data_IF_320494183252
#
_entry.id   IF_320494183252
#
_cell.length_a   1.000
_cell.length_b   1.000
_cell.length_c   1.000
_cell.angle_alpha   90.00
_cell.angle_beta   90.00
_cell.angle_gamma   90.00
#
_symmetry.space_group_name_H-M   'P 1'
#
loop_
_entity.id
_entity.type
_entity.pdbx_description
1 polymer ?
#
# COMPACT_ATOMS: atom_id res chain seq x y z
N UNK A 1 -9.84 5.49 -37.56
CA UNK A 1 -10.55 4.55 -36.65
C UNK A 1 -9.59 3.62 -35.73
N UNK A 2 -8.66 2.89 -36.62
CA UNK A 2 -7.68 2.17 -35.90
C UNK A 2 -6.45 2.94 -34.76
N UNK A 3 -6.01 3.79 -34.87
CA UNK A 3 -4.82 4.63 -34.55
C UNK A 3 -5.30 5.11 -33.09
N UNK A 4 -6.47 5.46 -33.24
CA UNK A 4 -7.30 5.70 -32.03
C UNK A 4 -7.32 4.85 -31.21
N UNK A 5 -7.74 3.92 -31.09
CA UNK A 5 -8.01 2.62 -30.76
C UNK A 5 -6.73 2.19 -30.13
N UNK A 6 -5.99 1.83 -30.56
CA UNK A 6 -4.69 1.70 -30.54
C UNK A 6 -3.88 2.79 -29.53
N UNK A 7 -3.77 4.09 -29.29
CA UNK A 7 -2.77 4.65 -28.65
C UNK A 7 -3.97 4.51 -27.36
N UNK A 8 -5.05 4.61 -27.57
CA UNK A 8 -6.29 4.56 -26.35
C UNK A 8 -6.00 3.12 -25.53
N UNK A 9 -5.71 2.03 -26.03
CA UNK A 9 -5.03 0.56 -25.70
C UNK A 9 -3.76 0.58 -24.93
N UNK A 10 -3.23 1.40 -25.33
CA UNK A 10 -1.84 1.58 -24.98
C UNK A 10 -1.38 2.47 -23.77
N UNK A 11 -2.53 3.48 -24.01
CA UNK A 11 -2.55 4.51 -22.49
C UNK A 11 -3.57 3.66 -21.54
N UNK A 12 -4.02 2.58 -21.71
CA UNK A 12 -5.05 1.87 -20.77
C UNK A 12 -3.72 0.73 -20.03
N UNK A 13 -2.74 0.31 -20.89
CA UNK A 13 -1.97 -0.32 -20.64
C UNK A 13 -1.08 0.05 -19.70
N UNK A 14 -0.52 1.40 -19.99
CA UNK A 14 0.13 2.36 -19.33
C UNK A 14 -0.54 2.41 -18.06
N UNK A 15 -1.80 2.78 -17.56
CA UNK A 15 -2.32 3.00 -16.32
C UNK A 15 -2.59 1.56 -15.96
N UNK A 16 -2.57 0.68 -16.46
CA UNK A 16 -2.85 -0.70 -16.09
C UNK A 16 -1.12 -0.94 -15.12
N UNK A 17 -0.45 -0.42 -16.25
CA UNK A 17 0.88 -0.99 -15.84
C UNK A 17 1.59 -0.16 -14.51
N UNK A 18 1.59 1.31 -14.64
CA UNK A 18 1.83 2.32 -13.94
C UNK A 18 1.35 1.97 -12.25
N UNK A 19 -0.90 1.51 -12.44
CA UNK A 19 -1.03 1.26 -11.69
C UNK A 19 -1.03 0.05 -10.30
N UNK A 20 -0.25 -0.99 -11.31
CA UNK A 20 0.29 -2.07 -11.15
C UNK A 20 2.03 -1.83 -10.74
N UNK A 21 2.61 -1.19 -11.30
CA UNK A 21 3.86 -1.00 -10.75
C UNK A 21 3.59 -0.03 -9.72
N UNK A 22 2.83 0.84 -9.45
CA UNK A 22 2.23 1.41 -8.21
C UNK A 22 2.27 0.54 -6.79
N UNK A 23 1.15 -0.07 -7.30
CA UNK A 23 0.95 -1.74 -6.03
C UNK A 23 1.76 -2.50 -5.98
N UNK A 24 2.96 -3.06 -7.39
CA UNK A 24 4.15 -3.64 -7.08
C UNK A 24 5.11 -2.91 -6.68
N UNK A 25 5.36 -1.55 -6.90
CA UNK A 25 6.60 -0.68 -6.13
C UNK A 25 6.41 -0.63 -4.71
N UNK A 26 4.75 -0.60 -4.25
CA UNK A 26 4.43 -0.59 -2.69
C UNK A 26 4.51 -1.87 -2.35
N UNK A 27 4.69 -3.15 -2.82
CA UNK A 27 4.45 -4.74 -2.75
C UNK A 27 5.91 -5.03 -2.61
N UNK A 28 6.82 -4.15 -3.54
CA UNK A 28 8.04 -4.69 -3.70
C UNK A 28 8.84 -4.29 -3.05
N UNK A 29 8.24 -2.79 -2.27
CA UNK A 29 8.87 -2.28 -0.83
C UNK A 29 8.19 -3.41 0.23
N UNK A 30 6.89 -4.09 0.24
CA UNK A 30 6.49 -4.61 0.85
C UNK A 30 7.55 -6.26 1.10
N UNK A 31 8.32 -6.54 -0.31
CA UNK A 31 9.08 -7.89 -0.04
C UNK A 31 10.07 -7.82 0.62
N UNK A 32 10.95 -6.44 0.06
CA UNK A 32 12.59 -6.32 0.10
C UNK A 32 12.79 -4.41 1.11
N UNK A 33 11.93 -4.39 1.01
CA UNK A 33 11.92 -2.61 1.97
C UNK A 33 10.83 -2.18 2.08
N UNK A 34 10.00 -2.95 2.97
CA UNK A 34 8.75 -3.01 3.60
C UNK A 34 9.16 -3.08 5.49
N UNK A 35 8.10 -2.00 5.72
CA UNK A 35 8.60 -2.00 7.34
C UNK A 35 8.82 -3.50 8.05
N UNK A 36 7.71 -4.24 7.52
CA UNK A 36 7.43 -5.72 8.53
C UNK A 36 8.60 -6.54 8.38
N UNK A 37 9.18 -6.90 7.16
CA UNK A 37 10.77 -7.08 7.05
C UNK A 37 11.39 -6.65 8.17
N UNK A 38 11.92 -5.04 8.11
CA UNK A 38 12.70 -4.24 8.37
C UNK A 38 12.70 -4.71 10.01
N UNK A 39 11.70 -4.23 10.31
CA UNK A 39 11.29 -4.72 11.83
C UNK A 39 11.49 -6.30 12.35
N UNK A 40 11.06 -7.74 11.41
CA UNK A 40 11.39 -8.55 12.38
C UNK A 40 13.04 -8.73 11.96
N UNK A 41 14.18 -8.36 11.40
CA UNK A 41 15.10 -8.48 10.77
C UNK A 41 16.15 -7.61 12.31
N UNK A 42 15.49 -6.39 12.59
CA UNK A 42 15.73 -5.48 13.31
C UNK A 42 15.72 -6.27 15.12
N UNK A 43 14.17 -6.45 14.84
CA UNK A 43 14.23 -7.29 16.62
C UNK A 43 14.93 -8.58 16.52
N UNK A 44 15.04 -9.91 14.83
CA UNK A 44 16.23 -10.83 15.55
C UNK A 44 17.28 -9.79 15.14
N UNK A 45 18.19 -9.47 15.15
CA UNK A 45 19.25 -8.74 15.37
C UNK A 45 19.38 -8.05 17.30
N UNK A 46 18.18 -7.69 18.21
CA UNK A 46 18.52 -7.74 19.25
C UNK A 46 18.37 -5.85 19.47
N UNK A 47 17.73 -5.75 18.51
CA UNK A 47 17.15 -3.97 18.50
C UNK A 47 18.28 -3.25 18.09
N UNK A 48 18.25 -1.71 17.89
CA UNK A 48 16.52 -1.18 18.14
C UNK A 48 15.89 -0.98 16.89
N UNK A 49 14.45 -0.95 17.45
CA UNK A 49 13.43 -1.16 15.96
C UNK A 49 13.30 0.71 15.66
N UNK A 50 13.38 0.73 14.63
CA UNK A 50 13.96 2.25 14.20
C UNK A 50 12.20 2.49 13.44
N UNK A 51 11.49 3.34 14.20
CA UNK A 51 10.54 4.42 13.49
C UNK A 51 10.53 5.45 13.39
N UNK A 52 10.43 6.33 11.83
CA UNK A 52 10.72 7.45 11.57
C UNK A 52 10.16 8.40 12.17
N UNK A 53 8.88 8.29 12.40
CA UNK A 53 8.14 9.24 13.17
C UNK A 53 6.63 8.70 13.95
N UNK A 54 6.69 8.70 15.37
CA UNK A 54 5.39 8.02 16.24
C UNK A 54 4.19 8.39 15.59
N UNK A 55 3.84 9.04 14.75
CA UNK A 55 2.28 9.61 13.92
C UNK A 55 2.28 9.37 12.51
N UNK A 56 2.97 8.31 12.07
CA UNK A 56 3.18 7.83 10.84
C UNK A 56 1.98 6.95 10.51
N UNK A 57 1.43 6.85 9.93
CA UNK A 57 -0.04 5.79 9.53
C UNK A 57 0.39 5.48 8.28
N UNK A 58 0.09 4.11 8.06
CA UNK A 58 -0.11 3.06 6.74
C UNK A 58 -1.16 2.46 6.68
N UNK A 59 -1.58 2.21 5.57
CA UNK A 59 -2.17 1.10 5.45
C UNK A 59 -1.73 0.06 4.25
N UNK A 60 -2.05 -0.89 5.14
CA UNK A 60 -1.92 -2.65 4.37
C UNK A 60 -2.63 -3.43 3.49
N UNK A 61 -2.41 -4.27 2.79
CA UNK A 61 -2.55 -4.91 1.98
C UNK A 61 -1.56 -6.34 1.78
N UNK A 62 -2.20 -7.18 1.92
CA UNK A 62 -1.89 -8.68 1.45
C UNK A 62 -1.49 -8.64 -0.24
N UNK A 63 -0.48 -9.66 -0.73
CA UNK A 63 0.11 -9.40 -2.00
C UNK A 63 -1.32 -10.42 -2.66
N UNK A 64 -1.76 -11.36 -2.57
CA UNK A 64 -3.07 -12.04 -2.76
C UNK A 64 -3.95 -11.05 -3.08
N UNK A 65 -4.57 -10.66 -1.70
CA UNK A 65 -5.94 -9.27 -2.27
C UNK A 65 -5.10 -8.48 -2.74
N UNK A 66 -4.13 -7.69 -3.12
CA UNK A 66 -4.17 -6.33 -3.65
C UNK A 66 -3.99 -7.11 -5.47
N UNK A 67 -3.58 -8.85 -5.52
CA UNK A 67 -3.74 -9.06 -6.95
C UNK A 67 -4.92 -9.59 -7.35
N UNK A 68 -5.98 -9.94 -6.56
CA UNK A 68 -7.31 -10.47 -6.91
C UNK A 68 -8.41 -9.12 -6.74
N UNK A 69 -7.67 -7.91 -6.21
CA UNK A 69 -8.75 -6.85 -6.55
C UNK A 69 -8.33 -5.70 -8.14
N UNK A 70 -6.96 -5.79 -8.52
CA UNK A 70 -6.45 -5.39 -10.11
C UNK A 70 -7.13 -6.34 -10.56
N UNK A 71 -7.27 -7.81 -10.90
CA UNK A 71 -7.37 -8.44 -11.75
C UNK A 71 -9.13 -8.35 -11.49
N UNK A 72 -10.14 -7.85 -10.55
CA UNK A 72 -11.07 -8.34 -11.02
C UNK A 72 -11.41 -6.82 -11.18
N UNK A 73 -11.00 -5.68 -11.20
CA UNK A 73 -10.73 -4.09 -11.36
C UNK A 73 -10.94 -4.39 -13.26
N UNK A 74 -9.95 -5.30 -13.32
CA UNK A 74 -9.53 -5.15 -15.37
C UNK A 74 -10.95 -5.78 -15.84
N UNK A 75 -11.18 -7.10 -15.13
CA UNK A 75 -12.52 -7.73 -15.65
C UNK A 75 -13.82 -7.03 -15.81
N UNK A 76 -13.86 -6.13 -14.85
CA UNK A 76 -14.82 -5.39 -14.89
C UNK A 76 -14.66 -3.74 -15.62
N UNK A 77 -13.86 -3.65 -15.87
CA UNK A 77 -13.19 -2.20 -16.69
C UNK A 77 -13.57 -1.96 -17.67
N UNK A 78 -14.38 -0.63 -17.87
CA UNK A 78 -15.07 0.05 -19.06
C UNK A 78 -14.34 0.89 -19.59
N UNK A 79 -14.65 1.93 -20.48
CA UNK A 79 -13.42 2.39 -21.16
C UNK A 79 -13.17 3.46 -20.38
N UNK A 80 -11.62 3.92 -19.61
CA UNK A 80 -11.29 4.81 -19.28
C UNK A 80 -11.40 5.38 -18.08
N UNK A 81 -12.22 4.07 -17.29
CA UNK A 81 -12.56 4.25 -15.62
C UNK A 81 -11.34 4.33 -14.71
N UNK A 82 -11.15 4.74 -13.67
CA UNK A 82 -10.17 5.31 -12.43
C UNK A 82 -10.59 4.22 -11.57
N UNK A 83 -9.95 3.11 -11.45
CA UNK A 83 -10.83 2.38 -9.97
C UNK A 83 -9.67 2.51 -8.80
N UNK A 84 -10.67 2.77 -8.08
CA UNK A 84 -9.75 2.98 -6.18
C UNK A 84 -9.62 2.23 -5.46
N UNK A 85 -9.29 1.21 -5.05
CA UNK A 85 -8.86 0.14 -3.79
C UNK A 85 -9.29 0.49 -2.58
N UNK A 86 -10.29 -0.23 -1.96
CA UNK A 86 -10.87 -0.37 -0.39
C UNK A 86 -9.40 -0.53 0.27
N UNK A 87 -8.83 0.05 0.67
CA UNK A 87 -6.86 -0.63 1.58
C UNK A 87 -7.19 -0.44 3.44
N UNK A 88 -8.46 -0.43 3.67
CA UNK A 88 -9.34 -0.62 4.86
C UNK A 88 -8.59 -0.02 5.84
N UNK A 89 -8.33 -0.45 7.02
CA UNK A 89 -8.29 0.70 8.27
C UNK A 89 -6.63 0.97 8.16
N UNK A 90 -6.10 2.44 8.85
CA UNK A 90 -5.31 2.51 8.51
C UNK A 90 -4.13 1.72 10.16
N UNK A 91 -3.22 1.76 9.46
CA UNK A 91 -2.15 1.64 11.08
C UNK A 91 -1.36 2.42 11.06
N UNK A 92 -1.19 2.27 12.67
CA UNK A 92 -0.13 3.28 12.87
C UNK A 92 1.90 2.45 13.13
N UNK A 93 2.46 3.13 12.54
CA UNK A 93 3.62 2.13 12.34
C UNK A 93 4.28 2.40 13.82
N UNK A 94 4.46 2.76 14.73
CA UNK A 94 4.34 2.49 16.15
C UNK A 94 3.78 1.00 16.63
N UNK A 95 2.19 1.35 16.69
CA UNK A 95 1.54 0.23 17.39
C UNK A 95 2.26 -1.20 16.84
N UNK A 96 2.25 -1.52 15.27
CA UNK A 96 3.56 -2.31 14.77
C UNK A 96 4.32 -2.64 14.67
N UNK A 97 4.98 -1.54 15.25
CA UNK A 97 6.13 -2.20 15.77
C UNK A 97 6.20 -2.76 17.03
N UNK A 98 5.58 -2.08 18.30
CA UNK A 98 5.00 -2.48 19.29
C UNK A 98 4.44 -4.19 19.76
N UNK A 99 3.53 -4.39 18.69
CA UNK A 99 2.96 -5.50 18.79
C UNK A 99 4.36 -6.57 17.61
N UNK A 100 4.75 -6.13 17.43
CA UNK A 100 5.74 -7.04 16.69
C UNK A 100 6.85 -7.39 17.80
N UNK A 101 7.31 -6.83 18.25
CA UNK A 101 8.18 -6.63 19.65
C UNK A 101 7.69 -7.79 20.29
N UNK A 102 6.63 -7.49 21.01
CA UNK A 102 5.56 -8.32 21.58
C UNK A 102 5.77 -9.29 21.17
N UNK A 103 4.40 -9.92 20.36
CA UNK A 103 4.93 -11.63 19.33
C UNK A 103 5.80 -12.37 19.68
N UNK A 104 7.45 -11.50 19.09
CA UNK A 104 8.52 -12.13 19.22
C UNK A 104 8.99 -12.77 20.00
N UNK A 105 8.83 -12.20 21.68
CA UNK A 105 8.78 -12.94 22.86
C UNK A 105 10.15 -12.32 23.22
N UNK A 106 11.12 -11.59 22.36
CA UNK A 106 12.30 -11.32 22.47
C UNK A 106 12.10 -9.94 23.58
N UNK A 107 13.04 -9.67 24.52
CA UNK A 107 12.60 -8.65 25.87
C UNK A 107 13.55 -8.02 25.70
N UNK A 108 13.38 -6.32 26.13
CA UNK A 108 14.84 -5.51 26.21
C UNK A 108 14.89 -4.61 24.45
N UNK A 109 13.90 -5.30 24.01
CA UNK A 109 13.96 -3.89 22.64
C UNK A 109 13.84 -3.00 22.66
N UNK A 110 14.27 -2.06 22.25
CA UNK A 110 13.96 -0.64 22.73
C UNK A 110 13.31 0.36 20.84
N UNK A 111 12.43 1.08 20.98
CA UNK A 111 11.83 1.20 19.68
C UNK A 111 12.90 3.06 19.72
N UNK A 112 13.66 3.38 18.61
CA UNK A 112 14.20 4.42 18.97
C UNK A 112 13.59 5.27 17.44
N UNK A 113 13.02 6.50 17.92
CA UNK A 113 12.57 7.03 16.83
C UNK A 113 13.59 8.03 16.04
N UNK A 114 13.56 8.12 14.64
CA UNK A 114 14.60 8.53 13.25
C UNK A 114 14.04 10.23 13.04
N UNK A 115 14.42 10.63 11.84
CA UNK A 115 13.73 12.07 11.49
C UNK A 115 12.76 11.22 10.46
N UNK A 116 12.23 11.99 10.05
CA UNK A 116 11.53 11.93 8.99
C UNK A 116 12.45 12.30 7.29
N UNK A 117 12.39 11.51 6.64
CA UNK A 117 13.45 11.65 5.27
C UNK A 117 12.82 13.14 4.52
N UNK A 118 13.30 13.86 3.41
CA UNK A 118 13.26 14.90 2.62
C UNK A 118 11.67 14.32 1.45
N UNK A 119 10.58 14.39 1.68
CA UNK A 119 9.74 14.19 0.53
C UNK A 119 8.96 12.46 1.57
N UNK A 120 8.99 12.56 2.65
CA UNK A 120 8.49 11.31 3.21
C UNK A 120 7.60 11.96 3.70
N UNK A 121 5.91 11.58 3.59
CA UNK A 121 4.79 11.60 4.33
C UNK A 121 4.58 11.12 5.67
N UNK A 122 3.37 12.10 6.49
CA UNK A 122 3.28 11.66 7.87
C UNK A 122 2.22 10.60 7.75
N UNK A 123 1.09 11.51 6.97
CA UNK A 123 -0.11 10.73 6.12
C UNK A 123 -0.08 10.21 5.16
N UNK A 124 -0.95 8.91 4.46
CA UNK A 124 -0.73 8.91 2.96
C UNK A 124 -2.32 9.34 2.53
N UNK A 125 -2.96 10.23 1.93
CA UNK A 125 -3.83 10.70 1.72
C UNK A 125 -4.57 10.12 0.55
N UNK A 126 -5.37 9.26 0.78
CA UNK A 126 -6.15 8.84 0.19
C UNK A 126 -6.77 9.86 -0.80
N UNK A 127 -6.28 9.62 -2.41
CA UNK A 127 -6.37 10.90 -3.11
C UNK A 127 -7.92 10.90 -3.68
N UNK A 128 -8.56 10.53 -3.03
CA UNK A 128 -10.53 10.63 -3.42
C UNK A 128 -11.31 10.26 -2.05
N UNK A 129 -12.13 10.76 -1.47
CA UNK A 129 -12.78 9.95 -0.61
C UNK A 129 -13.96 9.17 -1.33
N UNK A 130 -14.14 8.05 -0.40
CA UNK A 130 -14.83 6.64 -1.08
C UNK A 130 -16.05 7.41 -1.07
N UNK A 131 -16.42 8.22 0.02
CA UNK A 131 -18.38 8.83 -0.02
C UNK A 131 -18.45 9.49 -1.66
N UNK A 132 -17.59 10.09 -2.21
CA UNK A 132 -17.90 10.22 -3.76
C UNK A 132 -17.63 9.68 -4.86
N UNK A 133 -17.32 8.45 -4.86
CA UNK A 133 -16.66 7.47 -5.61
C UNK A 133 -18.37 6.30 -5.82
N UNK A 134 -18.19 5.98 -6.78
CA UNK A 134 -19.57 5.22 -7.78
C UNK A 134 -18.95 3.70 -7.09
N UNK A 135 -20.02 3.17 -6.67
CA UNK A 135 -19.39 1.41 -6.19
C UNK A 135 -19.99 0.45 -7.05
N UNK A 136 -19.27 -0.48 -6.91
CA UNK A 136 -18.82 -1.75 -7.96
C UNK A 136 -19.70 -2.73 -7.01
N UNK A 137 -20.31 -4.31 -7.42
CA UNK A 137 -20.12 -5.17 -7.06
C UNK A 137 -19.72 -5.76 -6.14
N UNK A 138 -18.21 -5.56 -6.24
CA UNK A 138 -17.02 -5.81 -4.97
C UNK A 138 -17.18 -4.59 -4.00
N UNK A 139 -17.36 -4.87 -3.12
CA UNK A 139 -17.68 -3.86 -1.75
C UNK A 139 -15.77 -2.67 -1.35
N UNK A 140 -14.98 -3.79 -2.24
CA UNK A 140 -13.64 -3.21 -2.23
C UNK A 140 -13.57 -2.40 -3.29
N UNK A 141 -14.17 -2.37 -4.21
CA UNK A 141 -13.60 -1.57 -5.44
C UNK A 141 -14.68 -0.76 -5.68
N UNK A 142 -14.00 0.63 -6.05
CA UNK A 142 -14.63 2.05 -6.55
C UNK A 142 -14.34 2.32 -7.49
N UNK A 143 -15.19 3.27 -8.46
CA UNK A 143 -14.90 4.12 -10.35
C UNK A 143 -15.37 5.45 -9.94
N UNK A 144 -14.22 6.19 -10.26
CA UNK A 144 -13.98 7.54 -10.12
C UNK A 144 -14.60 7.81 -11.35
#
# INVERSE_FOLDING_TARGET
MGRHIRNYLIKQQEIIINSFEHILLNLKRGSAGSVIPLFKRQIANGGPVTVTDKRIIRYFMTIPEASQLVLQSGAIANNGELFVLDMGQPVKIMDLAENMIRLSGVQGIEIVETRLRSGEKLYEELLVKTEELDKTDNSLIFIE
#
